data_IF_546129788385
#
_entry.id   IF_546129788385
#
_cell.length_a   1.000
_cell.length_b   1.000
_cell.length_c   1.000
_cell.angle_alpha   90.00
_cell.angle_beta   90.00
_cell.angle_gamma   90.00
#
_symmetry.space_group_name_H-M   'P 1'
#
loop_
_entity.id
_entity.type
_entity.pdbx_description
1 polymer ?
#
# COMPACT_ATOMS: atom_id res chain seq x y z
N UNK A 1 31.71 9.01 16.83
CA UNK A 1 30.92 8.87 15.75
C UNK A 1 30.19 7.56 15.72
N UNK A 2 29.25 7.41 16.41
CA UNK A 2 29.15 5.80 15.45
C UNK A 2 28.28 6.10 14.09
N UNK A 3 29.15 5.39 12.97
CA UNK A 3 28.12 5.44 11.76
C UNK A 3 27.87 4.13 11.18
N UNK A 4 26.45 4.09 11.32
CA UNK A 4 25.96 2.40 11.35
C UNK A 4 25.60 2.61 9.52
N UNK A 5 26.14 1.48 9.17
CA UNK A 5 25.90 0.97 7.26
C UNK A 5 24.92 -0.05 7.40
N UNK A 6 24.10 0.27 7.09
CA UNK A 6 22.85 -0.63 6.47
C UNK A 6 22.73 -0.61 4.87
N UNK A 7 23.04 -2.28 4.81
CA UNK A 7 23.12 -3.19 3.41
C UNK A 7 21.78 -3.60 3.58
N UNK A 8 21.01 -2.76 2.21
CA UNK A 8 19.73 -3.19 1.71
C UNK A 8 20.04 -3.73 -0.11
N UNK A 9 19.53 -4.92 -0.32
CA UNK A 9 19.68 -5.50 -1.76
C UNK A 9 17.86 -5.27 -2.27
N UNK A 10 18.18 -4.80 -2.97
CA UNK A 10 16.50 -4.49 -3.93
C UNK A 10 16.64 -4.42 -5.51
N UNK A 11 15.57 -5.26 -6.07
CA UNK A 11 15.08 -5.92 -7.49
C UNK A 11 14.28 -4.88 -7.48
N UNK A 12 14.68 -3.49 -8.81
CA UNK A 12 13.91 -2.43 -9.12
C UNK A 12 13.59 -2.52 -10.27
N UNK A 13 12.96 -1.88 -11.06
CA UNK A 13 12.48 -2.53 -12.94
C UNK A 13 11.86 -1.01 -12.97
N UNK A 14 12.28 -0.73 -14.71
CA UNK A 14 11.98 0.89 -14.64
C UNK A 14 11.85 2.30 -13.69
N UNK A 15 13.58 1.98 -12.74
CA UNK A 15 12.95 2.73 -12.03
C UNK A 15 14.03 4.39 -12.37
N UNK A 16 14.77 4.23 -13.47
CA UNK A 16 15.15 5.36 -14.06
C UNK A 16 14.77 6.96 -13.18
N UNK A 17 13.74 7.19 -12.83
CA UNK A 17 13.11 8.01 -12.93
C UNK A 17 13.45 8.70 -11.47
N UNK A 18 13.42 7.69 -10.46
CA UNK A 18 13.39 7.29 -9.08
C UNK A 18 14.97 7.50 -8.59
N UNK A 19 15.58 6.45 -9.40
CA UNK A 19 17.19 6.97 -9.36
C UNK A 19 17.89 8.32 -9.51
N UNK A 20 17.81 8.63 -10.82
CA UNK A 20 17.61 10.48 -11.12
C UNK A 20 17.25 11.55 -10.33
N UNK A 21 16.10 11.15 -9.41
CA UNK A 21 15.13 12.19 -8.57
C UNK A 21 16.64 11.59 -6.95
N UNK A 22 16.71 10.67 -6.62
CA UNK A 22 17.95 10.20 -5.77
C UNK A 22 19.41 11.04 -6.03
N UNK A 23 19.86 11.44 -7.39
CA UNK A 23 21.11 11.59 -7.41
C UNK A 23 21.00 13.28 -7.49
N UNK A 24 20.01 13.79 -7.99
CA UNK A 24 19.76 15.17 -8.11
C UNK A 24 19.37 15.50 -6.52
N UNK A 25 18.89 14.80 -5.45
CA UNK A 25 19.45 15.05 -4.20
C UNK A 25 20.51 15.09 -3.57
N UNK A 26 21.89 14.94 -4.35
CA UNK A 26 22.82 14.49 -3.30
C UNK A 26 22.95 12.96 -2.99
N UNK A 27 22.29 12.26 -3.47
CA UNK A 27 22.11 11.04 -2.59
C UNK A 27 21.55 11.15 -0.94
N UNK A 28 20.85 12.26 -0.35
CA UNK A 28 20.80 12.75 0.53
C UNK A 28 19.09 12.46 0.71
N UNK A 29 18.64 11.93 1.55
CA UNK A 29 17.06 11.11 2.29
C UNK A 29 16.94 11.64 3.57
N UNK A 30 16.08 13.08 3.73
CA UNK A 30 15.75 13.13 5.11
C UNK A 30 15.54 12.32 5.80
N UNK A 31 16.01 12.37 7.05
CA UNK A 31 15.58 11.64 8.65
C UNK A 31 14.52 11.23 8.76
N UNK A 32 13.24 10.56 8.98
CA UNK A 32 11.96 10.61 8.95
C UNK A 32 11.95 11.00 9.99
N UNK A 33 12.63 10.84 11.13
CA UNK A 33 12.15 10.97 12.60
C UNK A 33 13.08 12.45 13.45
N UNK A 34 14.11 12.52 12.46
CA UNK A 34 14.68 13.26 13.51
C UNK A 34 15.36 14.63 12.57
N UNK A 35 14.37 15.97 12.82
CA UNK A 35 14.71 17.39 11.75
C UNK A 35 16.08 17.58 11.55
N UNK A 36 16.06 17.68 9.84
CA UNK A 36 17.69 18.16 9.61
C UNK A 36 18.48 17.38 9.82
N UNK A 37 18.64 15.96 9.71
CA UNK A 37 19.61 15.22 9.15
C UNK A 37 19.03 14.22 8.00
N UNK A 38 19.54 13.73 7.65
CA UNK A 38 19.94 13.00 6.36
C UNK A 38 20.57 11.83 6.28
N UNK A 39 20.15 10.66 5.90
CA UNK A 39 20.30 9.29 5.36
C UNK A 39 21.50 9.48 4.24
N UNK A 40 22.68 9.34 4.01
CA UNK A 40 23.61 9.03 3.17
C UNK A 40 23.50 7.78 2.14
N UNK A 41 22.83 7.79 1.26
CA UNK A 41 23.04 6.44 0.26
C UNK A 41 24.15 6.46 -0.58
N UNK A 42 24.39 5.27 -0.98
CA UNK A 42 25.13 4.67 -1.89
C UNK A 42 24.93 3.74 -2.85
N UNK A 43 24.57 4.23 -3.81
CA UNK A 43 23.88 2.89 -4.70
C UNK A 43 24.81 1.96 -5.65
N UNK A 44 25.00 0.71 -5.81
CA UNK A 44 25.59 -0.06 -6.64
C UNK A 44 24.44 -0.52 -7.33
N UNK A 45 24.44 -0.40 -8.36
CA UNK A 45 23.69 -0.65 -9.56
C UNK A 45 23.92 -2.06 -10.38
N UNK A 46 23.75 -3.29 -10.11
CA UNK A 46 23.98 -4.56 -10.94
C UNK A 46 22.76 -5.00 -12.00
N UNK A 47 23.13 -5.45 -12.99
CA UNK A 47 22.12 -5.50 -14.15
C UNK A 47 22.00 -7.25 -14.05
N UNK A 48 20.74 -7.93 -13.69
CA UNK A 48 20.11 -9.21 -14.20
C UNK A 48 18.87 -9.36 -14.84
N UNK A 49 19.46 -10.24 -15.84
CA UNK A 49 18.20 -10.60 -16.53
C UNK A 49 17.21 -11.36 -15.85
N UNK A 50 15.52 -10.65 -16.23
CA UNK A 50 14.58 -10.29 -15.82
C UNK A 50 13.48 -12.37 -15.43
N UNK A 51 14.74 -13.05 -16.64
CA UNK A 51 13.63 -14.22 -16.75
C UNK A 51 15.27 -14.93 -15.25
N UNK A 52 15.61 -14.49 -14.97
CA UNK A 52 16.75 -15.10 -13.77
C UNK A 52 15.77 -15.30 -12.67
N UNK A 53 15.36 -13.65 -12.26
CA UNK A 53 14.38 -13.66 -10.68
C UNK A 53 12.86 -12.98 -11.06
N UNK A 54 12.50 -14.78 -11.24
CA UNK A 54 11.07 -14.75 -10.95
C UNK A 54 10.51 -14.71 -9.13
N UNK A 55 9.93 -12.95 -9.05
CA UNK A 55 9.68 -13.45 -7.53
C UNK A 55 8.25 -13.65 -7.63
N UNK A 56 7.68 -14.43 -7.53
CA UNK A 56 6.01 -15.25 -7.41
C UNK A 56 5.73 -14.80 -5.81
N UNK A 57 5.22 -13.20 -6.27
CA UNK A 57 4.67 -13.12 -4.26
C UNK A 57 2.91 -13.46 -4.56
N UNK A 58 2.42 -14.34 -5.60
CA UNK A 58 1.09 -14.56 -5.40
C UNK A 58 0.58 -15.21 -4.61
N UNK A 59 1.25 -16.52 -3.98
CA UNK A 59 0.76 -17.61 -3.52
C UNK A 59 1.01 -16.90 -1.72
N UNK A 60 2.09 -16.05 -1.47
CA UNK A 60 2.07 -15.46 -0.41
C UNK A 60 1.24 -14.70 0.04
N UNK A 61 0.90 -13.37 -1.50
CA UNK A 61 -0.07 -12.60 -1.07
C UNK A 61 -1.44 -13.28 -0.38
N UNK A 62 -1.83 -14.32 -1.18
CA UNK A 62 -3.30 -15.02 -0.89
C UNK A 62 -3.07 -15.39 0.58
N UNK A 63 -2.04 -16.32 0.48
CA UNK A 63 -1.97 -17.09 2.51
C UNK A 63 -2.34 -15.91 3.12
N UNK A 64 -1.50 -14.39 3.44
CA UNK A 64 -1.82 -13.31 3.91
C UNK A 64 -3.01 -13.06 3.71
N UNK A 65 -3.96 -12.42 2.73
CA UNK A 65 -4.96 -12.17 2.07
C UNK A 65 -6.10 -12.94 3.42
N UNK A 66 -5.82 -14.24 2.73
CA UNK A 66 -6.88 -15.89 3.89
C UNK A 66 -7.11 -15.30 5.32
N UNK A 67 -5.68 -15.17 6.08
CA UNK A 67 -5.72 -14.76 6.98
C UNK A 67 -5.90 -13.77 7.95
N UNK A 68 -5.86 -12.47 6.89
CA UNK A 68 -6.34 -11.01 7.44
C UNK A 68 -7.91 -11.21 6.82
N UNK A 69 -9.01 -12.23 6.86
CA UNK A 69 -10.07 -12.54 6.25
C UNK A 69 -10.98 -12.75 7.63
N UNK A 70 -11.41 -12.31 8.40
CA UNK A 70 -12.03 -12.90 9.57
C UNK A 70 -13.33 -12.80 9.90
N UNK A 71 -14.07 -13.49 10.06
CA UNK A 71 -16.04 -12.88 10.41
C UNK A 71 -16.55 -12.10 9.31
N UNK A 72 -16.40 -12.29 7.98
CA UNK A 72 -17.06 -11.17 6.72
C UNK A 72 -16.02 -9.75 6.82
N UNK A 73 -15.29 -9.52 8.08
CA UNK A 73 -14.47 -8.30 7.72
C UNK A 73 -12.52 -8.96 7.00
N UNK A 74 -12.91 -8.33 6.15
CA UNK A 74 -10.89 -8.24 5.54
C UNK A 74 -10.28 -7.13 6.24
N UNK A 75 -9.09 -7.39 7.27
CA UNK A 75 -8.30 -6.55 7.84
C UNK A 75 -7.28 -6.16 6.80
N UNK A 76 -6.70 -5.03 6.35
CA UNK A 76 -5.39 -5.02 5.57
C UNK A 76 -5.01 -3.39 6.16
N UNK A 77 -5.32 -3.44 7.17
CA UNK A 77 -4.86 -2.02 7.97
C UNK A 77 -2.97 -2.68 7.67
N UNK A 78 -2.76 -1.33 7.41
CA UNK A 78 -0.49 -1.41 7.74
C UNK A 78 -0.10 -2.45 6.89
N UNK A 79 -0.94 -2.96 5.74
CA UNK A 79 -0.68 -4.48 5.29
C UNK A 79 0.75 -4.64 4.91
N UNK A 80 1.55 -3.39 4.25
CA UNK A 80 3.01 -3.48 4.04
C UNK A 80 3.64 -3.85 5.11
N UNK A 81 3.46 -4.37 6.64
CA UNK A 81 3.97 -4.49 7.68
C UNK A 81 3.59 -5.74 8.39
N UNK A 82 2.59 -6.60 7.43
CA UNK A 82 2.68 -7.16 7.84
C UNK A 82 4.02 -8.67 7.88
N UNK A 83 4.07 -9.55 8.87
CA UNK A 83 5.45 -10.53 8.95
C UNK A 83 5.44 -11.77 8.20
N UNK A 84 3.94 -11.70 7.67
CA UNK A 84 3.80 -13.17 6.66
C UNK A 84 3.89 -12.29 5.54
N UNK A 85 4.32 -11.63 5.12
CA UNK A 85 4.54 -11.52 3.54
C UNK A 85 6.10 -11.22 3.36
N UNK A 86 6.62 -11.98 2.34
CA UNK A 86 7.41 -12.26 1.84
C UNK A 86 8.80 -10.93 1.58
N UNK A 87 7.75 -9.99 0.73
CA UNK A 87 7.84 -8.67 -0.29
C UNK A 87 7.40 -7.87 0.44
N UNK A 88 8.19 -5.75 0.23
CA UNK A 88 7.18 -5.30 0.80
C UNK A 88 6.28 -4.83 -0.13
N UNK A 89 5.00 -5.21 0.08
CA UNK A 89 4.03 -5.23 -0.46
C UNK A 89 3.11 -3.95 0.19
N UNK A 90 3.09 -2.68 -0.83
CA UNK A 90 2.43 -1.38 -0.56
C UNK A 90 0.74 -1.62 -1.28
N UNK A 91 0.19 -1.73 -0.83
CA UNK A 91 -1.20 -1.21 -0.63
C UNK A 91 -1.85 -0.07 -2.04
N UNK A 92 -0.97 1.37 -1.64
CA UNK A 92 -0.71 2.71 -2.64
C UNK A 92 -0.17 2.35 -3.97
N UNK A 93 0.35 1.25 -4.27
CA UNK A 93 0.41 0.87 -5.69
C UNK A 93 -0.92 0.16 -6.47
N UNK A 94 -1.20 1.08 -7.23
CA UNK A 94 -2.53 0.91 -7.65
C UNK A 94 -2.34 -0.93 -8.80
N UNK A 95 -1.69 -1.00 -9.35
CA UNK A 95 -1.39 -2.47 -9.78
C UNK A 95 -1.68 -3.50 -8.52
N UNK A 96 -0.99 -3.52 -7.21
CA UNK A 96 -1.15 -4.55 -6.22
C UNK A 96 -2.18 -4.20 -5.63
N UNK A 97 -3.11 -2.67 -5.40
CA UNK A 97 -4.10 -3.05 -5.12
C UNK A 97 -5.70 -3.36 -5.71
N UNK A 98 -5.55 -3.41 -7.20
CA UNK A 98 -6.21 -4.27 -7.57
C UNK A 98 -6.47 -5.32 -7.58
N UNK A 99 -4.94 -6.61 -7.92
CA UNK A 99 -4.72 -7.65 -7.53
C UNK A 99 -5.43 -8.29 -6.30
N UNK A 100 -5.31 -7.15 -4.80
CA UNK A 100 -5.53 -7.40 -3.66
C UNK A 100 -7.35 -7.83 -3.80
N UNK A 101 -7.70 -6.43 -4.50
CA UNK A 101 -9.50 -5.84 -4.50
C UNK A 101 -9.79 -7.01 -5.31
N UNK A 102 -9.32 -7.75 -6.57
CA UNK A 102 -9.47 -8.91 -7.19
C UNK A 102 -9.82 -9.89 -6.40
N UNK A 103 -9.01 -10.31 -5.68
CA UNK A 103 -8.82 -11.58 -4.42
C UNK A 103 -10.23 -11.38 -3.35
N UNK A 104 -10.49 -10.23 -2.86
CA UNK A 104 -11.29 -9.27 -2.23
C UNK A 104 -12.62 -9.88 -2.75
N UNK A 105 -12.81 -10.01 -3.84
CA UNK A 105 -14.05 -9.92 -4.90
C UNK A 105 -14.43 -11.55 -4.78
N UNK A 106 -13.36 -12.52 -4.63
CA UNK A 106 -13.40 -13.94 -4.03
C UNK A 106 -14.38 -14.38 -3.14
N UNK A 107 -13.89 -13.76 -2.11
CA UNK A 107 -14.11 -14.17 -1.12
C UNK A 107 -15.40 -14.97 -0.92
N UNK A 108 -15.54 -15.74 0.25
CA UNK A 108 -16.95 -16.62 0.27
C UNK A 108 -16.53 -16.62 2.00
N UNK A 109 -17.76 -16.38 2.68
CA UNK A 109 -19.11 -15.53 2.30
C UNK A 109 -18.15 -14.33 1.90
N UNK A 110 -18.83 -13.01 0.85
CA UNK A 110 -18.52 -11.79 0.71
C UNK A 110 -17.95 -10.98 2.22
N UNK A 111 -16.95 -9.99 1.97
CA UNK A 111 -17.13 -9.38 3.38
C UNK A 111 -17.96 -8.26 3.35
N UNK A 112 -18.41 -7.58 4.35
CA UNK A 112 -19.42 -6.87 5.23
C UNK A 112 -18.30 -5.50 5.94
N UNK A 113 -17.11 -5.57 5.93
CA UNK A 113 -16.35 -4.80 6.47
C UNK A 113 -15.18 -5.17 5.73
N UNK A 114 -14.56 -3.40 5.04
CA UNK A 114 -13.47 -3.34 4.63
C UNK A 114 -12.31 -2.45 5.55
N UNK A 115 -11.00 -3.14 6.19
CA UNK A 115 -10.24 -2.44 6.87
C UNK A 115 -8.94 -1.98 6.03
N UNK A 116 -8.55 -0.61 5.50
CA UNK A 116 -7.61 -0.27 4.63
C UNK A 116 -6.61 1.13 5.80
N UNK A 117 -6.81 1.54 7.19
CA UNK A 117 -6.02 1.83 7.59
C UNK A 117 -4.72 1.88 7.05
N UNK A 118 -4.05 3.15 7.39
CA UNK A 118 -2.70 3.78 7.50
C UNK A 118 -1.84 2.14 6.45
N UNK A 119 -2.06 2.94 5.24
CA UNK A 119 -1.51 1.96 3.81
C UNK A 119 -1.32 3.16 2.53
N UNK A 120 -1.59 4.39 3.23
CA UNK A 120 -1.02 5.73 2.34
C UNK A 120 -1.64 5.94 0.59
N UNK A 121 -3.12 5.43 0.91
CA UNK A 121 -3.73 5.46 -0.36
C UNK A 121 -4.06 6.30 -0.99
N UNK A 122 -3.46 6.74 -2.13
CA UNK A 122 -4.03 7.89 -3.08
C UNK A 122 -4.96 7.87 -3.67
N UNK A 123 -5.39 6.78 -3.96
CA UNK A 123 -7.06 6.79 -4.76
C UNK A 123 -7.35 5.20 -4.81
N UNK A 124 -8.51 5.69 -4.62
CA UNK A 124 -9.54 4.13 -4.47
C UNK A 124 -10.37 3.30 -5.46
N UNK A 125 -9.83 3.93 -6.63
CA UNK A 125 -10.28 2.97 -8.06
C UNK A 125 -9.97 1.97 -7.98
N UNK A 126 -9.34 0.78 -7.70
CA UNK A 126 -9.39 -0.74 -7.55
C UNK A 126 -10.28 -0.68 -6.93
N UNK A 127 -10.99 -0.02 -5.87
CA UNK A 127 -12.51 -0.83 -4.98
C UNK A 127 -13.47 -1.03 -5.73
N UNK A 128 -13.23 -0.29 -7.21
CA UNK A 128 -14.64 -0.60 -7.98
C UNK A 128 -14.49 -1.75 -8.54
N UNK A 129 -14.02 -2.79 -8.69
CA UNK A 129 -14.11 -4.03 -8.95
C UNK A 129 -14.70 -5.10 -8.08
N UNK A 130 -15.41 -4.43 -6.61
CA UNK A 130 -15.80 -5.02 -5.36
C UNK A 130 -17.53 -5.04 -6.13
N UNK A 131 -18.28 -6.03 -6.12
CA UNK A 131 -19.55 -5.79 -5.56
C UNK A 131 -20.14 -5.10 -4.67
N UNK A 132 -21.20 -4.31 -4.92
CA UNK A 132 -22.01 -3.01 -3.94
C UNK A 132 -22.66 -3.60 -3.08
N UNK A 133 -23.10 -5.03 -2.78
CA UNK A 133 -24.47 -4.93 -2.01
C UNK A 133 -24.38 -5.44 -0.87
N UNK A 134 -22.58 -6.16 -0.39
CA UNK A 134 -22.85 -6.67 0.84
C UNK A 134 -21.66 -6.00 1.73
N UNK A 135 -21.21 -4.43 1.28
CA UNK A 135 -20.35 -3.78 2.05
C UNK A 135 -20.85 -2.97 2.74
N UNK A 136 -20.55 -3.10 4.08
CA UNK A 136 -21.66 -1.95 5.27
C UNK A 136 -20.61 -0.86 5.42
N UNK A 137 -19.36 -1.41 5.82
CA UNK A 137 -18.41 -0.15 6.58
C UNK A 137 -17.31 -0.39 5.58
N UNK A 138 -16.56 1.06 5.35
CA UNK A 138 -15.01 0.97 5.23
C UNK A 138 -14.22 2.17 6.12
N UNK A 139 -13.26 1.18 6.42
CA UNK A 139 -12.47 2.10 7.32
C UNK A 139 -10.83 2.61 6.26
N UNK A 140 -10.89 4.37 6.42
CA UNK A 140 -9.65 4.66 5.33
C UNK A 140 -8.58 5.62 6.43
N UNK A 141 -8.65 5.50 7.74
CA UNK A 141 -8.19 6.30 8.52
C UNK A 141 -6.67 6.43 8.19
N UNK A 142 -5.73 7.10 8.37
CA UNK A 142 -4.55 7.31 8.29
C UNK A 142 -3.41 7.24 6.60
N UNK A 143 -4.89 7.58 5.22
CA UNK A 143 -4.02 7.38 3.94
C UNK A 143 -4.06 9.37 3.76
N UNK A 144 -3.94 9.16 2.48
CA UNK A 144 -2.97 10.04 1.47
C UNK A 144 -4.11 10.41 0.96
N UNK A 145 -5.65 10.81 1.14
CA UNK A 145 -6.52 10.81 0.23
C UNK A 145 -6.97 12.07 0.60
N UNK A 146 -6.01 12.93 -1.06
CA UNK A 146 -6.35 14.27 -0.68
C UNK A 146 -7.53 15.28 -1.30
N UNK A 147 -7.96 14.71 -2.35
CA UNK A 147 -9.10 15.35 -2.81
C UNK A 147 -10.04 14.84 -3.04
N UNK A 148 -11.79 15.34 -2.93
CA UNK A 148 -12.87 14.52 -3.08
C UNK A 148 -12.85 13.63 -4.26
N UNK A 149 -12.62 13.66 -5.11
CA UNK A 149 -12.22 12.65 -6.62
C UNK A 149 -11.72 11.24 -6.33
N UNK A 150 -11.08 11.46 -4.64
CA UNK A 150 -10.57 10.01 -4.79
C UNK A 150 -11.30 9.39 -3.70
N UNK A 151 -12.54 9.75 -3.18
CA UNK A 151 -13.45 9.27 -2.70
C UNK A 151 -14.79 8.65 -3.73
N UNK A 152 -14.78 8.98 -4.74
CA UNK A 152 -15.68 8.95 -6.02
C UNK A 152 -16.03 7.52 -6.25
N UNK A 153 -14.56 6.34 -5.93
CA UNK A 153 -15.44 5.04 -6.16
C UNK A 153 -16.66 4.59 -4.83
N UNK A 154 -16.41 5.36 -3.55
CA UNK A 154 -17.28 5.14 -2.71
C UNK A 154 -18.87 4.65 -2.59
N UNK A 155 -19.53 6.23 -3.65
CA UNK A 155 -20.15 6.39 -4.11
C UNK A 155 -21.35 5.13 -4.73
N UNK A 156 -20.54 3.90 -5.00
CA UNK A 156 -21.39 2.80 -5.46
C UNK A 156 -21.54 1.54 -4.44
N UNK A 157 -21.36 2.10 -3.15
CA UNK A 157 -21.65 1.25 -1.96
C UNK A 157 -22.65 2.12 -0.95
N UNK A 158 -23.48 1.25 -0.31
CA UNK A 158 -24.51 1.89 0.52
C UNK A 158 -24.34 1.18 1.81
N UNK A 159 -22.64 2.56 2.22
CA UNK A 159 -22.53 2.63 3.81
C UNK A 159 -23.38 3.28 4.62
N UNK A 160 -23.90 2.70 5.20
CA UNK A 160 -24.62 3.23 7.26
C UNK A 160 -23.57 4.05 7.91
N UNK A 161 -23.63 5.22 7.55
CA UNK A 161 -22.40 5.99 8.04
C UNK A 161 -22.49 6.32 9.28
N UNK A 162 -21.54 6.24 10.20
CA UNK A 162 -20.94 6.81 10.90
C UNK A 162 -19.76 7.79 10.80
N UNK A 163 -19.96 8.89 10.46
CA UNK A 163 -19.15 9.55 9.35
C UNK A 163 -18.11 10.33 11.16
N UNK A 164 -16.93 9.32 11.26
CA UNK A 164 -16.19 10.29 11.98
C UNK A 164 -15.09 10.56 10.60
N UNK A 165 -15.04 10.81 9.60
CA UNK A 165 -13.83 11.79 8.65
C UNK A 165 -13.50 12.93 9.17
N UNK A 166 -12.10 12.42 9.92
CA UNK A 166 -11.08 13.28 10.26
C UNK A 166 -10.94 14.18 9.31
N UNK A 167 -11.89 15.40 9.16
CA UNK A 167 -11.39 16.35 8.67
C UNK A 167 -10.96 17.51 9.08
N UNK A 168 -9.23 17.59 9.34
CA UNK A 168 -8.78 18.50 9.69
C UNK A 168 -8.65 19.48 8.90
N UNK A 169 -9.42 20.20 8.65
CA UNK A 169 -9.78 21.94 7.95
C UNK A 169 -8.53 21.96 6.90
N UNK A 170 -9.61 22.33 5.83
CA UNK A 170 -8.30 22.85 5.01
C UNK A 170 -9.45 23.76 4.42
N UNK A 171 -9.94 25.01 4.73
CA UNK A 171 -10.26 26.55 5.01
C UNK A 171 -9.00 27.01 4.29
#
# INVERSE_FOLDING_TARGET
MFQFRLLAQIYVRNCVEAILKLISNKLLIPHPRIPNQFIRITIIANQIPSSIVNIDISTNLQAVLKKRFQGKCINLSNFHSDAGLTEFCVLSQPKLMLYVMQFVSELKPPPTKLIFSDNFLRSLEAINVLGTDEVRSIDLRNNELATKEALEPLKKFYIIGNHKIGWKSIV
#
